data_IF_533091003250
#
_entry.id   IF_533091003250
#
_cell.length_a   1.000
_cell.length_b   1.000
_cell.length_c   1.000
_cell.angle_alpha   90.00
_cell.angle_beta   90.00
_cell.angle_gamma   90.00
#
_symmetry.space_group_name_H-M   'P 1'
#
loop_
_entity.id
_entity.type
_entity.pdbx_description
1 polymer ?
#
# COMPACT_ATOMS: atom_id res chain seq x y z
N UNK A 1 -10.66 2.63 -1.49
CA UNK A 1 -10.86 3.77 -2.13
C UNK A 1 -9.12 4.20 -2.85
N UNK A 2 -9.33 5.28 -3.84
CA UNK A 2 -7.90 5.09 -4.62
C UNK A 2 -6.95 6.32 -3.89
N UNK A 3 -5.70 5.60 -4.09
CA UNK A 3 -4.60 6.13 -4.20
C UNK A 3 -4.46 7.56 -4.18
N UNK A 4 -4.70 7.98 -5.17
CA UNK A 4 -4.93 9.47 -5.81
C UNK A 4 -5.89 10.28 -5.39
N UNK A 5 -6.90 9.71 -4.19
CA UNK A 5 -7.93 10.53 -3.73
C UNK A 5 -7.36 10.36 -2.11
N UNK A 6 -6.46 9.96 -1.75
CA UNK A 6 -6.47 10.15 -0.54
C UNK A 6 -5.56 11.18 -0.48
N UNK A 7 -5.99 11.98 0.93
CA UNK A 7 -4.78 12.80 1.69
C UNK A 7 -3.89 12.82 1.93
N UNK A 8 -3.01 13.80 2.13
CA UNK A 8 -1.67 13.45 2.68
C UNK A 8 -1.75 12.77 3.95
N UNK A 9 -2.32 13.24 4.74
CA UNK A 9 -1.85 12.70 6.23
C UNK A 9 -2.58 10.89 6.10
N UNK A 10 -3.77 10.68 5.30
CA UNK A 10 -3.82 9.23 4.88
C UNK A 10 -2.78 8.37 4.56
N UNK A 11 -1.94 9.38 3.27
CA UNK A 11 -0.70 8.40 2.65
C UNK A 11 0.12 8.69 3.53
N UNK A 12 0.35 9.05 4.60
CA UNK A 12 1.76 9.43 5.55
C UNK A 12 1.22 8.24 6.84
N UNK A 13 0.29 7.99 6.59
CA UNK A 13 -0.41 7.05 7.62
C UNK A 13 -0.03 5.40 7.09
N UNK A 14 -0.12 5.33 6.01
CA UNK A 14 -0.09 4.38 5.33
C UNK A 14 1.63 3.87 4.91
N UNK A 15 2.36 4.60 5.15
CA UNK A 15 3.69 4.98 4.65
C UNK A 15 3.84 4.45 6.25
N UNK A 16 3.52 4.80 7.13
CA UNK A 16 4.17 5.19 8.46
C UNK A 16 3.96 3.66 9.09
N UNK A 17 2.83 2.98 8.48
CA UNK A 17 2.53 1.55 8.92
C UNK A 17 3.33 0.48 8.17
N UNK A 18 4.02 1.04 7.02
CA UNK A 18 4.66 0.13 6.55
C UNK A 18 5.82 0.69 6.37
N UNK A 19 6.82 1.31 7.61
CA UNK A 19 7.86 1.46 8.07
C UNK A 19 8.73 2.24 7.00
N UNK A 20 7.93 3.21 5.90
CA UNK A 20 8.11 3.92 4.93
C UNK A 20 8.69 5.19 5.08
N UNK A 21 9.59 6.07 4.10
CA UNK A 21 9.58 7.38 4.86
C UNK A 21 8.71 8.56 3.94
N UNK A 22 8.04 9.19 4.98
CA UNK A 22 7.05 10.16 4.91
C UNK A 22 7.05 11.05 4.40
N UNK A 23 8.65 11.69 4.06
CA UNK A 23 9.02 12.90 3.84
C UNK A 23 8.66 13.20 2.58
N UNK A 24 8.37 14.47 1.90
CA UNK A 24 8.56 15.00 0.66
C UNK A 24 6.75 15.60 -0.03
N UNK A 25 6.54 15.67 -0.87
CA UNK A 25 5.30 16.09 -1.72
C UNK A 25 4.42 15.04 -1.67
N UNK A 26 2.99 15.30 -1.80
CA UNK A 26 1.72 14.55 -2.24
C UNK A 26 1.51 12.98 -3.46
N UNK A 27 2.93 13.72 -4.34
CA UNK A 27 3.26 12.99 -5.30
C UNK A 27 4.19 12.21 -5.08
N UNK A 28 5.34 12.27 -3.99
CA UNK A 28 6.25 11.23 -3.51
C UNK A 28 5.85 10.52 -2.78
N UNK A 29 4.90 10.74 -2.18
CA UNK A 29 4.06 9.72 -0.88
C UNK A 29 3.41 8.70 -1.55
N UNK A 30 2.59 9.52 -2.76
CA UNK A 30 1.52 8.27 -3.38
C UNK A 30 2.89 7.14 -4.24
N UNK A 31 3.88 7.87 -4.83
CA UNK A 31 5.08 7.17 -5.79
C UNK A 31 5.20 5.84 -5.07
N UNK A 32 5.83 5.92 -3.60
CA UNK A 32 6.33 5.18 -2.36
C UNK A 32 5.26 4.52 -1.95
N UNK A 33 4.48 4.85 -2.14
CA UNK A 33 3.08 3.82 -1.17
C UNK A 33 2.50 2.97 -2.30
N UNK A 34 2.47 3.34 -3.53
CA UNK A 34 2.13 2.43 -4.96
C UNK A 34 3.35 1.53 -4.53
N UNK A 35 4.67 2.25 -5.28
CA UNK A 35 5.37 1.03 -4.93
C UNK A 35 5.56 -0.43 -3.79
N UNK A 36 5.75 0.72 -2.47
CA UNK A 36 5.29 -0.58 -1.65
C UNK A 36 4.42 -1.35 -1.57
N UNK A 37 3.11 -1.37 -2.20
CA UNK A 37 1.99 -1.96 -2.61
C UNK A 37 2.05 -3.40 -3.69
N UNK A 38 2.59 -2.71 -4.64
CA UNK A 38 3.42 -3.51 -5.82
C UNK A 38 4.46 -4.42 -5.54
N UNK A 39 5.34 -3.72 -4.35
CA UNK A 39 6.18 -5.15 -3.95
C UNK A 39 5.72 -5.60 -2.61
N UNK A 40 4.45 -5.33 -2.24
CA UNK A 40 3.30 -6.74 -1.50
C UNK A 40 2.77 -7.03 -2.41
N UNK A 41 2.44 -7.07 -4.00
CA UNK A 41 1.84 -7.50 -4.38
C UNK A 41 0.34 -7.34 -4.79
N UNK A 42 0.45 -6.20 -3.96
CA UNK A 42 -0.94 -5.91 -3.93
C UNK A 42 -1.21 -4.57 -4.88
N UNK A 43 -2.44 -4.31 -5.17
CA UNK A 43 -3.09 -3.03 -6.25
C UNK A 43 -3.02 -1.56 -5.73
N UNK A 44 -2.14 -0.91 -6.19
CA UNK A 44 -2.01 0.28 -5.77
C UNK A 44 -2.94 1.24 -6.19
N UNK A 45 -3.96 1.08 -7.01
CA UNK A 45 -5.25 1.74 -7.66
C UNK A 45 -6.49 1.67 -6.50
N UNK A 46 -6.27 0.24 -5.58
CA UNK A 46 -7.25 -0.29 -4.88
C UNK A 46 -7.13 0.09 -3.20
N UNK A 47 -6.23 0.39 -2.77
CA UNK A 47 -5.90 0.76 -1.06
C UNK A 47 -7.10 0.76 -0.74
N UNK A 48 -7.25 -0.30 -0.24
CA UNK A 48 -8.05 -0.57 0.99
C UNK A 48 -7.54 -0.06 2.36
N UNK A 49 -7.78 1.61 2.53
CA UNK A 49 -7.72 2.19 3.82
C UNK A 49 -8.87 1.47 4.63
N UNK A 50 -7.99 0.34 5.31
CA UNK A 50 -8.89 0.24 6.18
C UNK A 50 -8.22 0.59 7.90
N UNK A 51 -9.44 1.94 7.83
CA UNK A 51 -9.25 2.61 8.82
C UNK A 51 -9.35 2.58 10.30
N UNK A 52 -8.93 1.41 10.74
CA UNK A 52 -8.79 0.38 12.12
C UNK A 52 -7.48 0.31 12.43
N UNK A 53 -6.98 0.70 13.02
CA UNK A 53 -5.45 0.11 14.07
C UNK A 53 -5.90 -0.37 15.82
N UNK A 54 -5.60 -1.25 15.81
CA UNK A 54 -4.10 -2.06 15.48
C UNK A 54 -3.78 -3.71 15.63
N UNK A 55 -3.05 -4.39 15.41
CA UNK A 55 -2.76 -5.60 15.49
C UNK A 55 -3.32 -6.78 14.64
N UNK A 56 -2.44 -6.93 13.60
CA UNK A 56 -2.20 -9.01 13.66
C UNK A 56 -3.20 -9.57 12.93
N UNK A 57 -3.16 -9.60 12.27
CA UNK A 57 -4.05 -10.68 10.80
C UNK A 57 -3.50 -10.42 9.64
N UNK A 58 -2.22 -11.66 9.50
CA UNK A 58 -1.73 -12.54 8.23
C UNK A 58 -2.92 -12.23 7.76
N UNK A 59 -3.36 -11.56 6.32
CA UNK A 59 -3.91 -12.83 5.46
C UNK A 59 -3.24 -13.92 4.79
N UNK A 60 -2.88 -15.05 5.36
CA UNK A 60 -2.30 -16.58 4.32
C UNK A 60 -3.36 -16.45 3.47
N UNK A 61 -2.87 -16.49 2.45
CA UNK A 61 -3.00 -17.49 1.04
C UNK A 61 -4.30 -17.01 0.45
N UNK A 62 -4.56 -15.85 -0.65
CA UNK A 62 -4.86 -16.75 -2.46
C UNK A 62 -4.05 -16.14 -3.10
N UNK A 63 -3.41 -16.63 -3.96
CA UNK A 63 -3.97 -17.82 -5.07
C UNK A 63 -3.94 -16.98 -6.22
N UNK A 64 -2.68 -16.53 -6.72
CA UNK A 64 -2.83 -16.56 -8.27
C UNK A 64 -1.12 -16.82 -8.88
N UNK A 65 -1.12 -18.29 -9.05
CA UNK A 65 0.34 -18.66 -10.13
C UNK A 65 0.62 -17.48 -10.91
N UNK A 66 1.75 -17.25 -11.51
CA UNK A 66 2.05 -16.94 -12.50
C UNK A 66 3.82 -17.60 -12.52
N UNK A 67 3.99 -18.49 -12.48
CA UNK A 67 5.28 -19.02 -13.34
C UNK A 67 4.99 -19.00 -14.55
N UNK A 68 5.24 -18.17 -15.45
CA UNK A 68 5.35 -18.55 -17.12
C UNK A 68 6.78 -19.17 -17.45
N UNK A 69 5.86 -20.57 -18.00
CA UNK A 69 7.22 -21.40 -18.24
C UNK A 69 8.75 -20.73 -19.49
N UNK A 70 10.05 -21.13 -18.93
CA UNK A 70 10.62 -21.23 -20.27
C UNK A 70 11.53 -22.97 -19.41
#
# INVERSE_FOLDING_TARGET
KKLSDLRVIDLKAELKKRNIDTGGNKSVLMERLRKAIEDEGGNPDEIQVTSDTPSKKTPKRSGRARKIED
#
